data_IF_871005994520
#
_entry.id   IF_871005994520
#
_cell.length_a   1.000
_cell.length_b   1.000
_cell.length_c   1.000
_cell.angle_alpha   90.00
_cell.angle_beta   90.00
_cell.angle_gamma   90.00
#
_symmetry.space_group_name_H-M   'P 1'
#
loop_
_entity.id
_entity.type
_entity.pdbx_description
1 polymer ?
#
# COMPACT_ATOMS: atom_id res chain seq x y z
N UNK A 1 36.17 -5.77 27.77
CA UNK A 1 36.51 -4.62 26.41
C UNK A 1 36.17 -3.40 26.62
N UNK A 2 37.16 -2.42 27.23
CA UNK A 2 36.49 -1.54 26.95
C UNK A 2 35.82 -0.39 26.06
N UNK A 3 34.99 0.51 25.78
CA UNK A 3 34.24 1.50 24.79
C UNK A 3 35.66 1.70 23.18
N UNK A 4 36.86 1.84 23.70
CA UNK A 4 38.21 2.53 23.10
C UNK A 4 38.60 1.07 22.53
N UNK A 5 38.73 -0.21 23.22
CA UNK A 5 38.84 -1.05 22.56
C UNK A 5 37.90 -1.83 21.16
N UNK A 6 36.59 -1.70 21.90
CA UNK A 6 35.63 -1.88 20.75
C UNK A 6 35.93 -1.27 19.52
N UNK A 7 35.80 0.18 19.80
CA UNK A 7 35.82 0.83 18.20
C UNK A 7 37.56 0.89 17.44
N UNK A 8 38.06 0.38 18.30
CA UNK A 8 39.34 0.12 17.64
C UNK A 8 39.51 -0.99 16.87
N UNK A 9 38.92 -2.23 17.57
CA UNK A 9 39.18 -3.14 16.42
C UNK A 9 38.04 -3.64 15.72
N UNK A 10 36.67 -2.84 15.61
CA UNK A 10 36.05 -2.98 14.45
C UNK A 10 36.96 -2.10 13.34
N UNK A 11 37.24 -0.78 13.69
CA UNK A 11 38.01 -0.19 12.66
C UNK A 11 39.35 -1.31 12.17
N UNK A 12 40.20 -1.51 13.21
CA UNK A 12 41.57 -2.49 12.30
C UNK A 12 40.62 -3.91 11.50
N UNK A 13 39.38 -3.93 11.62
CA UNK A 13 38.78 -5.55 11.39
C UNK A 13 38.16 -4.77 9.83
N UNK A 14 37.37 -3.89 10.40
CA UNK A 14 36.37 -3.57 8.99
C UNK A 14 36.55 -2.49 8.44
N UNK A 15 37.55 -1.54 8.68
CA UNK A 15 37.40 0.11 8.20
C UNK A 15 36.48 0.95 9.02
N UNK A 16 35.49 0.35 9.81
CA UNK A 16 34.74 1.58 10.39
C UNK A 16 34.46 2.26 11.06
N UNK A 17 34.75 3.41 11.23
CA UNK A 17 34.74 4.34 12.34
C UNK A 17 33.38 4.24 13.34
N UNK A 18 33.55 4.34 14.51
CA UNK A 18 32.15 4.29 15.04
C UNK A 18 32.70 5.76 16.49
N UNK A 19 31.48 6.44 16.66
CA UNK A 19 31.39 7.17 17.87
C UNK A 19 30.38 6.65 19.15
N UNK A 20 30.86 6.59 20.03
CA UNK A 20 30.14 6.34 21.29
C UNK A 20 29.40 7.52 21.45
N UNK A 21 28.33 7.13 22.10
CA UNK A 21 27.18 8.38 22.65
C UNK A 21 26.19 7.51 23.31
N UNK A 22 26.43 7.28 24.64
CA UNK A 22 25.05 7.17 25.78
C UNK A 22 24.96 5.70 25.66
N UNK A 23 26.11 4.77 25.26
CA UNK A 23 26.19 3.09 25.02
C UNK A 23 25.49 2.56 24.07
N UNK A 24 25.72 3.47 23.11
CA UNK A 24 25.13 3.46 21.49
C UNK A 24 26.39 3.60 20.57
N UNK A 25 26.78 2.37 19.75
CA UNK A 25 27.55 3.02 18.76
C UNK A 25 27.62 3.56 17.77
N UNK A 26 27.33 4.87 17.02
CA UNK A 26 26.96 5.12 15.80
C UNK A 26 27.93 5.23 14.64
N UNK A 27 27.37 4.96 13.47
CA UNK A 27 28.26 4.67 12.12
C UNK A 27 27.30 5.95 11.21
N UNK A 28 27.01 7.14 11.35
CA UNK A 28 26.05 7.67 10.28
C UNK A 28 26.42 8.08 9.28
N UNK A 29 27.18 6.93 8.61
CA UNK A 29 27.13 7.14 6.73
C UNK A 29 26.66 5.58 6.73
N UNK A 30 27.20 5.08 5.40
CA UNK A 30 26.94 3.63 5.01
C UNK A 30 27.92 3.04 5.36
N UNK A 31 27.64 2.13 5.79
CA UNK A 31 28.86 1.06 6.54
C UNK A 31 28.91 -0.18 4.94
N UNK A 32 30.07 -0.94 4.42
CA UNK A 32 30.17 -1.68 3.87
C UNK A 32 31.15 -2.59 4.34
N UNK A 33 30.71 -4.00 4.49
CA UNK A 33 31.79 -4.90 5.10
C UNK A 33 31.64 -6.06 3.67
N UNK A 34 32.93 -6.14 3.26
CA UNK A 34 33.20 -7.14 2.21
C UNK A 34 34.16 -8.48 2.62
N UNK A 35 33.83 -9.48 1.97
CA UNK A 35 34.64 -10.41 1.68
C UNK A 35 35.35 -10.79 3.28
N UNK A 36 34.52 -10.75 3.84
CA UNK A 36 34.69 -11.48 5.55
C UNK A 36 34.49 -12.66 5.81
N UNK A 37 34.97 -13.85 6.29
CA UNK A 37 34.21 -14.82 7.74
C UNK A 37 34.03 -14.85 8.88
N UNK A 38 33.44 -15.12 9.30
CA UNK A 38 33.05 -14.41 10.77
C UNK A 38 32.66 -12.90 10.82
N UNK A 39 31.53 -12.09 10.83
CA UNK A 39 31.54 -10.94 11.45
C UNK A 39 30.94 -10.84 12.38
N UNK A 40 31.69 -10.09 13.52
CA UNK A 40 31.37 -9.17 14.80
C UNK A 40 31.49 -8.44 15.02
N UNK A 41 30.10 -7.40 15.82
CA UNK A 41 30.05 -5.98 15.47
C UNK A 41 29.51 -5.63 16.78
N UNK A 42 29.62 -4.25 17.56
CA UNK A 42 29.28 -4.38 18.90
C UNK A 42 27.79 -4.31 18.69
N UNK A 43 26.93 -4.76 20.12
CA UNK A 43 25.81 -4.64 20.69
C UNK A 43 25.40 -3.43 20.20
N UNK A 44 24.28 -2.17 20.43
CA UNK A 44 23.75 -1.53 20.36
C UNK A 44 24.59 -0.77 19.24
N UNK A 45 24.58 -1.17 17.99
CA UNK A 45 25.16 -0.55 16.64
C UNK A 45 23.96 0.18 16.27
N UNK A 46 23.70 1.78 15.75
CA UNK A 46 23.40 2.27 14.98
C UNK A 46 24.30 2.76 13.67
N UNK A 47 23.46 2.17 12.55
CA UNK A 47 24.06 2.66 11.06
C UNK A 47 22.98 3.35 10.26
N UNK A 48 23.92 4.07 9.25
CA UNK A 48 22.89 4.90 8.61
C UNK A 48 22.26 4.12 7.19
N UNK A 49 22.87 3.56 6.69
CA UNK A 49 23.01 2.27 5.98
C UNK A 49 23.89 1.19 6.14
N UNK A 50 23.38 0.11 5.70
CA UNK A 50 24.55 -1.36 6.13
C UNK A 50 24.71 -2.06 4.68
N UNK A 51 25.93 -2.53 4.25
CA UNK A 51 25.77 -3.32 2.89
C UNK A 51 26.91 -4.37 3.79
N UNK A 52 26.36 -5.97 3.05
CA UNK A 52 27.41 -7.03 4.00
C UNK A 52 27.29 -8.01 2.80
N UNK A 53 28.93 -8.24 1.69
CA UNK A 53 28.89 -8.76 0.50
C UNK A 53 29.89 -9.83 0.50
N UNK A 54 29.59 -10.50 0.05
CA UNK A 54 30.37 -11.84 -0.06
C UNK A 54 31.00 -12.28 1.48
N UNK A 55 30.04 -12.63 2.85
CA UNK A 55 30.38 -12.32 3.83
C UNK A 55 29.65 -13.98 4.26
N UNK A 56 30.21 -14.67 5.27
CA UNK A 56 29.59 -15.91 6.13
C UNK A 56 29.91 -15.74 7.47
N UNK A 57 29.62 -16.78 8.34
CA UNK A 57 29.17 -16.68 9.44
C UNK A 57 28.68 -15.52 10.26
N UNK A 58 27.56 -14.68 10.00
CA UNK A 58 27.08 -13.32 10.56
C UNK A 58 25.85 -13.62 11.07
N UNK A 59 26.88 -13.13 12.42
CA UNK A 59 25.90 -12.76 13.37
C UNK A 59 25.20 -11.37 13.38
N UNK A 60 24.54 -10.92 13.66
CA UNK A 60 23.92 -9.51 13.61
C UNK A 60 23.95 -9.39 14.97
N UNK A 61 24.59 -7.77 15.32
CA UNK A 61 24.67 -7.97 17.34
C UNK A 61 23.00 -7.65 17.35
N UNK A 62 23.18 -7.51 18.80
CA UNK A 62 22.04 -7.05 19.31
C UNK A 62 21.47 -5.76 19.80
N UNK A 63 20.41 -4.81 19.36
CA UNK A 63 19.66 -3.70 18.97
C UNK A 63 20.79 -3.22 17.85
N UNK A 64 20.49 -3.96 16.86
CA UNK A 64 21.12 -3.19 15.13
C UNK A 64 19.96 -2.54 15.19
N UNK A 65 20.62 -0.97 14.99
CA UNK A 65 19.56 -0.11 14.15
C UNK A 65 19.76 0.68 12.92
N UNK A 66 19.18 -0.38 11.74
CA UNK A 66 19.91 0.06 10.38
C UNK A 66 18.92 1.38 9.62
N UNK A 67 18.98 3.06 10.10
CA UNK A 67 17.77 3.51 9.57
C UNK A 67 17.67 3.59 8.09
N UNK A 68 18.50 3.13 7.95
CA UNK A 68 18.55 2.84 5.94
C UNK A 68 17.91 1.76 5.50
N UNK A 69 18.48 1.27 4.50
CA UNK A 69 18.75 -0.36 3.83
C UNK A 69 19.21 -0.60 4.63
N UNK A 70 19.25 -2.17 4.64
CA UNK A 70 19.94 -3.37 4.80
C UNK A 70 20.27 -4.40 3.57
N UNK A 71 21.40 -4.07 3.02
CA UNK A 71 21.40 -5.15 1.76
C UNK A 71 22.31 -5.85 2.05
N UNK A 72 22.28 -7.81 1.86
CA UNK A 72 23.35 -8.68 1.99
C UNK A 72 23.03 -9.22 0.61
N UNK A 73 24.49 -9.48 0.20
CA UNK A 73 24.39 -10.20 -1.32
C UNK A 73 25.33 -11.40 -0.93
N UNK A 74 25.74 -12.50 -1.97
CA UNK A 74 26.49 -13.38 -1.68
C UNK A 74 26.71 -13.91 -0.40
N UNK A 75 25.98 -13.71 0.77
CA UNK A 75 26.13 -13.96 1.86
C UNK A 75 25.69 -15.48 2.43
N UNK A 76 26.27 -16.01 3.72
CA UNK A 76 25.73 -17.83 3.75
C UNK A 76 26.03 -17.65 5.29
N UNK A 77 25.00 -18.11 6.14
CA UNK A 77 24.94 -18.78 7.46
C UNK A 77 24.71 -17.31 8.30
N UNK A 78 23.14 -17.09 8.40
CA UNK A 78 22.96 -15.85 8.56
C UNK A 78 22.13 -15.43 9.70
N UNK A 79 22.87 -14.89 10.57
CA UNK A 79 21.53 -14.83 12.19
C UNK A 79 21.22 -13.29 12.47
N UNK A 80 20.14 -13.05 12.43
CA UNK A 80 19.27 -11.77 12.61
C UNK A 80 19.01 -11.89 14.37
N UNK A 81 19.56 -11.42 15.04
CA UNK A 81 19.46 -10.67 16.79
C UNK A 81 17.32 -10.50 16.70
N UNK A 82 16.80 -10.65 17.93
CA UNK A 82 15.75 -10.64 17.72
C UNK A 82 15.19 -9.34 17.99
N UNK A 83 16.24 -8.30 18.19
CA UNK A 83 16.17 -6.91 18.83
C UNK A 83 16.37 -6.07 17.20
N UNK A 84 16.73 -6.58 16.60
CA UNK A 84 17.22 -5.46 15.02
C UNK A 84 16.05 -4.87 14.37
N UNK A 85 16.70 -3.93 14.06
CA UNK A 85 15.19 -2.97 13.61
C UNK A 85 15.93 -2.19 11.71
N UNK A 86 15.18 -2.48 11.17
CA UNK A 86 15.50 -1.91 10.06
C UNK A 86 14.10 -1.11 9.65
N UNK A 87 14.65 0.34 9.19
CA UNK A 87 13.82 1.69 9.21
C UNK A 87 13.14 1.52 7.83
N UNK A 88 14.14 1.47 6.57
CA UNK A 88 13.71 0.91 4.81
C UNK A 88 13.79 -0.40 4.59
N UNK A 89 14.18 -0.62 3.92
CA UNK A 89 14.14 -2.22 2.78
C UNK A 89 15.17 -3.11 3.14
N UNK A 90 14.67 -4.85 3.95
CA UNK A 90 15.74 -5.48 4.19
C UNK A 90 15.74 -6.28 2.46
N UNK A 91 17.16 -5.90 1.92
CA UNK A 91 17.37 -6.22 0.26
C UNK A 91 18.38 -7.68 0.94
N UNK A 92 18.10 -8.82 0.56
CA UNK A 92 18.92 -10.09 -0.08
C UNK A 92 18.95 -10.49 -1.04
N UNK A 93 20.35 -10.92 -1.78
CA UNK A 93 20.26 -11.22 -2.71
C UNK A 93 21.25 -12.49 -2.76
N UNK A 94 21.06 -13.52 -3.83
CA UNK A 94 22.07 -14.87 -3.14
C UNK A 94 22.83 -14.92 -1.97
N UNK A 95 21.48 -15.56 -1.06
CA UNK A 95 22.02 -15.70 0.10
C UNK A 95 21.54 -17.21 0.74
N UNK A 96 22.34 -17.67 1.75
CA UNK A 96 22.02 -19.13 1.83
C UNK A 96 22.02 -19.04 3.45
N UNK A 97 21.25 -20.49 4.42
CA UNK A 97 20.82 -20.36 5.20
C UNK A 97 20.67 -19.04 6.14
N UNK A 98 19.94 -18.51 6.17
CA UNK A 98 19.29 -16.93 6.66
C UNK A 98 18.30 -17.78 7.66
N UNK A 99 18.38 -17.12 9.00
CA UNK A 99 17.36 -17.01 10.22
C UNK A 99 17.17 -15.89 10.28
N UNK A 100 15.93 -15.57 10.52
CA UNK A 100 15.16 -14.08 10.69
C UNK A 100 14.03 -14.17 11.87
N UNK A 101 14.44 -14.13 13.23
CA UNK A 101 13.16 -14.50 14.08
C UNK A 101 12.37 -13.32 13.75
N UNK A 102 10.72 -13.44 14.16
CA UNK A 102 9.25 -12.73 13.64
C UNK A 102 9.43 -11.52 14.51
N UNK A 103 10.34 -10.95 15.68
CA UNK A 103 10.78 -9.88 16.07
C UNK A 103 11.29 -9.13 16.02
N UNK A 104 11.98 -9.63 14.93
CA UNK A 104 13.06 -8.25 14.17
C UNK A 104 11.58 -7.39 13.45
N UNK A 105 11.91 -5.88 13.32
CA UNK A 105 11.21 -4.91 13.08
C UNK A 105 11.25 -4.56 11.57
N UNK A 106 11.01 -4.87 10.58
CA UNK A 106 10.85 -4.50 9.08
C UNK A 106 10.39 -3.65 8.79
N UNK A 107 10.29 -1.97 9.09
CA UNK A 107 9.63 -0.82 8.99
C UNK A 107 9.28 -0.65 7.37
N UNK A 108 9.87 -1.06 6.51
CA UNK A 108 9.15 -0.25 5.18
C UNK A 108 9.12 -2.18 3.72
N UNK A 109 10.36 -2.42 3.23
CA UNK A 109 10.02 -3.51 1.95
C UNK A 109 10.77 -4.24 2.46
N UNK A 110 10.14 -5.61 1.46
CA UNK A 110 11.11 -6.96 2.12
C UNK A 110 11.25 -7.16 0.35
N UNK A 111 12.83 -7.29 -0.33
CA UNK A 111 13.36 -7.47 -1.31
C UNK A 111 14.38 -9.14 -1.24
N UNK A 112 13.19 -10.21 -1.49
CA UNK A 112 14.44 -11.42 -1.95
C UNK A 112 14.61 -12.15 -2.92
N UNK A 113 15.49 -12.27 -3.52
CA UNK A 113 16.29 -13.00 -4.70
C UNK A 113 16.75 -14.26 -4.39
N UNK A 114 16.87 -15.12 -4.96
CA UNK A 114 17.39 -16.56 -4.52
C UNK A 114 18.29 -16.85 -3.35
N UNK A 115 17.37 -17.36 -2.40
CA UNK A 115 17.57 -16.78 -1.17
C UNK A 115 16.93 -18.07 -0.38
N UNK A 116 17.69 -18.53 0.12
CA UNK A 116 17.50 -20.01 1.18
C UNK A 116 17.56 -19.52 2.65
N UNK A 117 15.76 -19.51 3.38
CA UNK A 117 15.90 -19.48 4.44
C UNK A 117 15.74 -20.66 5.45
N UNK A 118 16.62 -20.49 6.53
CA UNK A 118 16.51 -21.55 7.69
C UNK A 118 14.94 -21.47 8.16
N UNK A 119 14.93 -20.09 8.94
CA UNK A 119 13.72 -20.09 9.85
C UNK A 119 13.27 -18.51 9.25
N UNK A 120 11.85 -17.71 8.30
CA UNK A 120 11.74 -16.93 8.45
C UNK A 120 9.91 -16.59 8.40
N UNK A 121 9.53 -15.65 9.49
CA UNK A 121 7.85 -15.85 9.04
C UNK A 121 8.08 -14.19 9.03
N UNK A 122 7.29 -14.24 8.22
CA UNK A 122 6.65 -12.98 7.06
C UNK A 122 5.38 -11.92 8.68
N UNK A 123 6.14 -10.50 8.58
CA UNK A 123 5.17 -9.68 9.49
C UNK A 123 3.79 -9.55 8.35
N UNK A 124 2.52 -9.76 9.54
CA UNK A 124 1.35 -9.50 8.69
C UNK A 124 1.37 -8.00 8.43
N UNK A 125 1.31 -6.95 8.67
CA UNK A 125 1.96 -5.56 7.53
C UNK A 125 3.47 -5.42 6.96
N UNK A 126 3.19 -5.91 5.80
CA UNK A 126 4.50 -5.10 5.34
C UNK A 126 4.19 -3.27 4.53
N UNK A 127 5.05 -2.59 5.21
CA UNK A 127 4.88 -1.19 4.88
C UNK A 127 5.42 -0.67 3.53
N UNK A 128 6.20 -1.51 3.11
CA UNK A 128 6.31 -1.44 1.83
C UNK A 128 6.15 -2.24 0.64
N UNK A 129 6.93 -2.54 -0.19
CA UNK A 129 6.72 -3.41 -1.38
C UNK A 129 7.36 -4.99 -1.04
N UNK A 130 6.46 -5.91 -0.99
CA UNK A 130 7.21 -7.53 -0.66
C UNK A 130 7.39 -8.72 -2.19
N UNK A 131 8.69 -8.73 -2.47
CA UNK A 131 9.51 -9.52 -3.78
C UNK A 131 10.39 -10.40 -3.12
N UNK A 132 9.24 -11.62 -3.32
CA UNK A 132 9.64 -13.06 -3.13
C UNK A 132 10.18 -13.58 -4.72
N UNK A 133 11.41 -13.93 -5.03
CA UNK A 133 11.80 -14.34 -5.90
C UNK A 133 12.72 -15.57 -6.06
N UNK A 134 12.79 -16.84 -6.38
CA UNK A 134 13.42 -17.80 -6.38
C UNK A 134 14.14 -18.26 -4.74
N UNK A 135 12.93 -18.40 -4.59
CA UNK A 135 13.02 -18.90 -2.44
C UNK A 135 12.79 -19.84 -2.18
N UNK A 136 12.74 -20.54 -1.14
CA UNK A 136 11.82 -21.51 -0.64
C UNK A 136 10.62 -21.35 0.37
N UNK A 137 10.46 -19.99 0.18
CA UNK A 137 8.89 -19.55 0.58
C UNK A 137 7.87 -20.71 0.18
N UNK A 138 7.27 -21.43 0.85
CA UNK A 138 6.25 -22.06 0.51
C UNK A 138 4.64 -21.25 0.95
N UNK A 139 4.22 -20.99 1.71
CA UNK A 139 2.95 -19.94 1.77
C UNK A 139 3.27 -18.59 1.96
N UNK A 140 2.44 -17.21 2.22
CA UNK A 140 1.95 -16.50 2.59
C UNK A 140 1.04 -16.47 4.19
N UNK A 141 1.24 -15.56 5.11
CA UNK A 141 0.40 -16.06 6.06
C UNK A 141 -1.12 -14.95 5.29
N UNK A 142 -2.07 -15.56 6.36
CA UNK A 142 -3.69 -14.75 5.82
C UNK A 142 -3.63 -13.72 6.81
N UNK A 143 -4.71 -12.60 6.00
CA UNK A 143 -4.61 -11.48 6.46
C UNK A 143 -3.54 -10.43 5.88
N UNK A 144 -2.33 -10.54 5.29
CA UNK A 144 -1.50 -10.31 4.85
C UNK A 144 -2.22 -8.81 4.22
N UNK A 145 -1.19 -7.82 4.71
CA UNK A 145 -1.39 -6.27 4.32
C UNK A 145 -0.04 -5.93 3.66
N UNK A 146 0.23 -5.50 2.71
CA UNK A 146 1.52 -4.81 1.75
C UNK A 146 0.86 -3.37 1.24
N UNK A 147 1.47 -2.99 1.50
CA UNK A 147 1.29 -1.06 0.96
C UNK A 147 2.00 -0.64 -0.11
N UNK A 148 2.93 -1.24 -0.60
CA UNK A 148 3.45 -1.32 -1.72
C UNK A 148 2.39 -2.66 -2.98
N UNK A 149 3.99 -2.86 -3.57
CA UNK A 149 3.45 -4.37 -4.58
C UNK A 149 4.12 -5.31 -4.27
N UNK A 150 3.18 -6.43 -4.02
CA UNK A 150 3.36 -7.63 -4.44
C UNK A 150 3.96 -8.68 -5.83
N UNK A 151 5.23 -8.81 -5.77
CA UNK A 151 5.83 -9.41 -6.53
C UNK A 151 6.40 -11.50 -5.86
N UNK A 152 5.84 -12.28 -6.74
CA UNK A 152 6.31 -13.55 -6.12
C UNK A 152 6.54 -14.59 -7.71
N UNK A 153 7.65 -14.85 -7.85
CA UNK A 153 8.20 -15.70 -8.88
C UNK A 153 9.12 -16.72 -8.52
N UNK A 154 9.19 -17.90 -9.36
CA UNK A 154 9.69 -19.19 -8.65
C UNK A 154 10.30 -19.23 -7.42
N UNK A 155 9.10 -19.61 -6.53
CA UNK A 155 8.71 -19.77 -5.59
C UNK A 155 7.95 -21.16 -5.24
N UNK A 156 7.69 -22.10 -4.72
CA UNK A 156 7.29 -23.15 -3.87
C UNK A 156 5.66 -22.66 -3.63
N UNK A 157 5.13 -21.73 -3.74
CA UNK A 157 4.03 -21.21 -3.17
C UNK A 157 2.84 -21.46 -4.74
N UNK A 158 1.70 -22.17 -3.87
CA UNK A 158 0.94 -22.92 -5.28
C UNK A 158 0.00 -21.64 -4.41
N UNK A 159 -1.16 -20.91 -3.81
CA UNK A 159 -1.72 -20.63 -3.40
C UNK A 159 -1.85 -18.91 -3.06
N UNK A 160 -2.18 -18.18 -3.12
CA UNK A 160 -2.66 -15.98 -2.37
C UNK A 160 -3.72 -16.63 -1.27
N UNK A 161 -3.13 -16.18 0.31
CA UNK A 161 -3.57 -16.35 1.29
C UNK A 161 -4.91 -15.63 1.43
N UNK A 162 -5.80 -16.00 2.26
CA UNK A 162 -6.93 -15.72 2.63
C UNK A 162 -6.73 -14.09 3.32
N UNK A 163 -7.74 -13.08 2.30
CA UNK A 163 -7.61 -11.90 2.92
C UNK A 163 -6.42 -11.11 2.69
N UNK A 164 -5.88 -11.15 1.49
CA UNK A 164 -4.75 -10.62 1.08
C UNK A 164 -5.13 -9.41 0.52
N UNK A 165 -4.38 -8.38 1.26
CA UNK A 165 -4.39 -6.80 0.68
C UNK A 165 -3.16 -6.42 0.16
N UNK A 166 -3.13 -5.57 -1.14
CA UNK A 166 -2.32 -5.23 -1.73
C UNK A 166 -2.48 -3.70 -2.08
N UNK A 167 -1.86 -2.55 -1.91
CA UNK A 167 -2.11 -1.30 -2.39
C UNK A 167 -2.43 -1.23 -3.33
N UNK A 168 -0.92 -1.78 -4.23
CA UNK A 168 -0.66 -1.31 -5.90
C UNK A 168 -1.09 -2.73 -6.60
N UNK A 169 0.26 -3.22 -6.99
CA UNK A 169 0.34 -4.37 -7.84
C UNK A 169 0.83 -5.77 -7.24
N UNK A 170 -0.24 -6.65 -8.24
CA UNK A 170 0.14 -8.40 -7.23
C UNK A 170 1.04 -8.93 -8.69
N UNK A 171 2.02 -9.17 -8.94
CA UNK A 171 2.74 -9.97 -9.90
C UNK A 171 3.15 -11.53 -9.82
N UNK A 172 2.10 -12.26 -10.09
CA UNK A 172 2.48 -13.29 -10.10
C UNK A 172 2.78 -14.77 -11.72
N UNK A 173 3.22 -13.70 -12.31
CA UNK A 173 3.35 -14.27 -13.87
C UNK A 173 4.08 -15.28 -14.20
N UNK A 174 5.22 -15.41 -12.92
CA UNK A 174 6.40 -16.82 -13.54
C UNK A 174 6.49 -17.16 -11.64
N UNK A 175 5.59 -17.48 -11.52
CA UNK A 175 5.00 -18.49 -10.18
C UNK A 175 3.81 -19.36 -10.76
N UNK A 176 4.20 -20.59 -9.37
CA UNK A 176 3.38 -21.74 -9.59
C UNK A 176 2.22 -21.55 -8.80
N UNK A 177 1.54 -20.29 -8.97
CA UNK A 177 0.44 -19.87 -8.19
C UNK A 177 -0.85 -20.66 -9.14
N UNK A 178 -1.80 -21.23 -8.72
CA UNK A 178 -2.94 -21.60 -9.23
C UNK A 178 -3.90 -21.64 -8.43
N UNK A 179 -4.22 -21.23 -7.25
CA UNK A 179 -5.74 -20.89 -6.61
C UNK A 179 -5.16 -19.53 -5.99
N UNK A 180 -6.45 -18.53 -5.85
CA UNK A 180 -6.66 -17.21 -5.43
C UNK A 180 -7.66 -17.31 -4.25
N UNK A 181 -7.29 -17.66 -2.87
CA UNK A 181 -8.22 -17.29 -2.09
C UNK A 181 -9.08 -15.85 -1.99
N UNK A 182 -10.55 -16.16 -1.33
CA UNK A 182 -10.88 -15.26 -0.71
C UNK A 182 -10.79 -13.90 -0.22
N UNK A 183 -11.24 -12.87 -0.63
CA UNK A 183 -10.80 -11.32 -0.05
C UNK A 183 -8.92 -10.72 -0.46
N UNK A 184 -9.03 -10.99 -1.73
CA UNK A 184 -8.23 -10.72 -2.75
C UNK A 184 -8.35 -9.48 -2.87
N UNK A 185 -7.56 -8.35 -2.55
CA UNK A 185 -7.89 -6.89 -2.93
C UNK A 185 -6.78 -6.47 -3.21
N UNK A 186 -6.47 -6.08 -4.70
CA UNK A 186 -5.35 -5.26 -5.38
C UNK A 186 -5.92 -4.07 -6.65
N UNK A 187 -4.81 -3.14 -7.03
CA UNK A 187 -4.61 -2.26 -7.94
C UNK A 187 -4.58 -3.25 -9.19
N UNK A 188 -3.94 -3.61 -9.63
CA UNK A 188 -3.31 -4.88 -10.85
C UNK A 188 -3.31 -5.88 -9.63
N UNK A 189 -3.28 -7.17 -11.22
CA UNK A 189 -3.12 -8.29 -10.64
C UNK A 189 -3.01 -8.58 -12.38
N UNK A 190 -1.69 -9.22 -11.90
CA UNK A 190 -0.45 -10.12 -12.93
C UNK A 190 -0.59 -11.83 -12.85
N UNK A 191 -1.52 -12.31 -13.79
CA UNK A 191 -1.95 -13.75 -13.41
C UNK A 191 -0.55 -14.16 -13.90
N UNK A 192 -0.32 -15.56 -13.68
CA UNK A 192 0.64 -16.72 -14.48
C UNK A 192 0.29 -17.33 -15.57
N UNK A 193 1.11 -17.91 -16.12
CA UNK A 193 0.67 -18.80 -17.43
C UNK A 193 -0.37 -20.06 -17.43
N UNK A 194 -0.31 -20.06 -16.23
CA UNK A 194 -0.73 -21.99 -15.87
C UNK A 194 -2.42 -21.22 -15.70
N UNK A 195 -3.59 -22.01 -15.85
CA UNK A 195 -4.78 -21.86 -14.96
C UNK A 195 -5.11 -21.48 -13.16
N UNK A 196 -5.40 -20.52 -13.28
CA UNK A 196 -5.73 -19.76 -11.74
C UNK A 196 -7.36 -19.99 -11.38
N UNK A 197 -7.30 -20.64 -9.81
CA UNK A 197 -8.92 -20.73 -9.39
C UNK A 197 -9.16 -19.51 -8.76
N UNK A 198 -10.29 -18.88 -9.59
CA UNK A 198 -10.02 -17.99 -8.48
C UNK A 198 -11.55 -17.92 -7.19
N UNK A 199 -11.42 -17.26 -6.39
CA UNK A 199 -12.75 -16.68 -5.26
C UNK A 199 -13.85 -16.50 -5.89
N UNK A 200 -14.41 -16.68 -5.31
CA UNK A 200 -16.11 -15.84 -5.17
C UNK A 200 -15.86 -14.37 -4.70
N UNK A 201 -15.21 -13.95 -4.21
CA UNK A 201 -15.19 -12.70 -3.67
C UNK A 201 -13.69 -12.42 -4.02
N UNK A 202 -13.45 -11.12 -4.42
CA UNK A 202 -12.30 -10.35 -5.06
C UNK A 202 -12.45 -8.97 -5.59
N UNK A 203 -11.43 -8.24 -5.17
CA UNK A 203 -11.79 -6.54 -6.24
C UNK A 203 -10.15 -6.81 -6.75
N UNK A 204 -10.11 -5.81 -7.87
CA UNK A 204 -9.00 -5.88 -8.69
C UNK A 204 -9.55 -4.46 -9.38
N UNK A 205 -9.05 -3.36 -8.96
CA UNK A 205 -9.82 -2.13 -8.84
C UNK A 205 -9.82 -1.54 -10.30
N UNK A 206 -7.94 -2.01 -11.05
CA UNK A 206 -7.61 -1.26 -12.30
C UNK A 206 -7.53 -2.38 -13.73
N UNK A 207 -6.89 -2.90 -12.97
CA UNK A 207 -6.38 -3.99 -14.69
C UNK A 207 -6.06 -5.83 -13.98
N UNK A 208 -6.59 -6.34 -14.73
CA UNK A 208 -6.42 -8.14 -14.87
C UNK A 208 -5.24 -8.27 -15.62
N UNK A 209 -4.48 -8.45 -16.23
CA UNK A 209 -3.54 -9.13 -17.07
C UNK A 209 -3.28 -10.89 -16.76
N UNK A 210 -2.67 -10.94 -18.23
CA UNK A 210 -3.01 -12.47 -18.05
C UNK A 210 -2.80 -13.20 -19.58
N UNK A 211 -2.48 -15.07 -19.97
CA UNK A 211 -3.19 -15.24 -20.95
C UNK A 211 -4.18 -15.34 -21.10
N UNK A 212 -4.92 -15.46 -22.34
CA UNK A 212 -6.24 -15.97 -22.67
C UNK A 212 -7.09 -16.83 -21.80
N UNK A 213 -6.06 -17.92 -21.66
CA UNK A 213 -6.79 -18.93 -20.97
C UNK A 213 -6.79 -19.27 -19.41
N UNK A 214 -6.15 -18.18 -18.79
CA UNK A 214 -6.76 -17.41 -17.80
C UNK A 214 -7.57 -16.72 -17.28
N UNK A 215 -7.67 -15.91 -18.37
CA UNK A 215 -8.29 -14.67 -18.43
C UNK A 215 -9.47 -15.15 -18.59
N UNK A 216 -10.16 -16.40 -19.47
CA UNK A 216 -11.49 -16.92 -19.86
C UNK A 216 -12.48 -17.23 -19.31
N UNK A 217 -11.88 -17.77 -18.05
CA UNK A 217 -12.59 -18.16 -16.82
C UNK A 217 -13.55 -16.76 -16.10
N UNK A 218 -12.81 -15.64 -16.08
CA UNK A 218 -13.16 -14.52 -15.08
C UNK A 218 -14.74 -14.21 -15.39
N UNK A 219 -15.38 -14.49 -14.50
CA UNK A 219 -16.49 -13.44 -14.54
C UNK A 219 -16.40 -11.81 -14.62
N UNK A 220 -16.36 -11.70 -15.71
CA UNK A 220 -16.12 -10.23 -15.36
C UNK A 220 -17.56 -9.23 -15.32
N UNK A 221 -18.50 -9.84 -15.09
CA UNK A 221 -19.90 -9.23 -14.77
C UNK A 221 -19.81 -8.87 -13.05
N UNK A 222 -19.56 -10.18 -12.55
CA UNK A 222 -19.41 -10.36 -10.78
C UNK A 222 -18.20 -10.01 -10.18
N UNK A 223 -17.21 -9.74 -11.38
CA UNK A 223 -15.72 -9.19 -10.32
C UNK A 223 -15.43 -7.95 -11.33
N UNK A 224 -16.17 -6.71 -11.45
CA UNK A 224 -15.16 -5.60 -12.31
C UNK A 224 -13.94 -5.34 -12.31
N UNK A 225 -13.05 -5.03 -13.63
CA UNK A 225 -12.27 -4.15 -13.42
C UNK A 225 -11.94 -3.46 -14.50
N UNK A 226 -11.43 -2.44 -14.68
CA UNK A 226 -11.61 -1.15 -15.35
C UNK A 226 -10.43 -1.64 -16.89
N UNK A 227 -9.19 -2.71 -16.61
CA UNK A 227 -9.05 -3.12 -17.99
C UNK A 227 -8.24 -4.22 -18.12
N UNK A 228 -8.18 -5.09 -18.77
CA UNK A 228 -7.67 -6.30 -19.28
C UNK A 228 -6.30 -5.90 -20.18
N UNK A 229 -5.04 -6.83 -19.26
CA UNK A 229 -3.93 -6.59 -20.10
C UNK A 229 -3.36 -7.75 -20.59
N UNK A 230 -3.37 -8.42 -22.26
CA UNK A 230 -2.79 -9.41 -22.29
C UNK A 230 -0.99 -9.19 -22.79
N UNK A 231 -0.30 -9.81 -22.70
CA UNK A 231 0.72 -9.10 -22.49
C UNK A 231 1.26 -9.55 -23.91
N UNK A 232 1.10 -10.64 -24.72
CA UNK A 232 1.54 -10.75 -25.89
C UNK A 232 0.62 -10.21 -27.12
N UNK A 233 0.91 -9.00 -27.50
CA UNK A 233 0.37 -8.03 -28.49
C UNK A 233 -0.85 -8.90 -29.76
N UNK A 234 -0.97 -9.84 -29.21
CA UNK A 234 -2.15 -10.38 -29.70
C UNK A 234 -3.87 -9.87 -29.40
N UNK A 235 -4.51 -9.68 -30.58
CA UNK A 235 -5.70 -9.14 -30.57
C UNK A 235 -7.12 -10.39 -29.85
N UNK A 236 -7.24 -10.10 -28.70
CA UNK A 236 -8.23 -10.91 -28.06
C UNK A 236 -9.89 -10.06 -28.83
N UNK A 237 -10.61 -10.96 -28.58
CA UNK A 237 -11.93 -10.88 -28.82
C UNK A 237 -12.85 -11.51 -27.70
N UNK A 238 -13.31 -11.09 -26.51
CA UNK A 238 -13.57 -11.48 -25.33
C UNK A 238 -14.71 -12.35 -25.61
N UNK A 239 -15.18 -13.19 -25.77
CA UNK A 239 -17.17 -13.76 -26.07
C UNK A 239 -18.47 -13.08 -25.82
N UNK A 240 -17.64 -12.26 -24.62
CA UNK A 240 -19.10 -11.31 -24.20
C UNK A 240 -18.65 -10.10 -24.67
N UNK A 241 -17.83 -9.86 -25.40
CA UNK A 241 -17.60 -8.48 -25.95
C UNK A 241 -17.14 -8.37 -27.20
N UNK A 242 -17.99 -8.55 -28.16
CA UNK A 242 -17.12 -8.77 -29.63
C UNK A 242 -16.94 -7.57 -30.17
N UNK A 243 -15.68 -7.23 -30.55
CA UNK A 243 -15.22 -6.09 -30.96
C UNK A 243 -14.22 -5.18 -30.59
N UNK A 244 -13.60 -5.78 -29.20
CA UNK A 244 -12.75 -5.30 -28.16
C UNK A 244 -11.14 -5.62 -28.71
N UNK A 245 -10.32 -5.03 -29.11
CA UNK A 245 -8.57 -5.63 -28.90
C UNK A 245 -8.11 -5.55 -27.49
N UNK A 246 -7.23 -6.60 -27.56
CA UNK A 246 -6.00 -6.53 -26.64
C UNK A 246 -5.45 -5.14 -26.23
N UNK A 247 -5.37 -5.12 -24.87
CA UNK A 247 -4.81 -3.58 -24.77
C UNK A 247 -5.77 -2.63 -24.45
N UNK A 248 -7.00 -2.86 -24.60
CA UNK A 248 -8.57 -1.97 -24.48
C UNK A 248 -9.39 -2.13 -23.40
N UNK A 249 -10.10 -1.72 -22.75
CA UNK A 249 -10.64 -1.66 -21.72
C UNK A 249 -11.67 -2.08 -22.05
N UNK A 250 -11.50 -3.32 -21.32
CA UNK A 250 -13.05 -3.93 -21.57
C UNK A 250 -14.41 -3.88 -20.55
N UNK A 251 -13.44 -2.70 -19.81
CA UNK A 251 -14.47 -2.03 -19.54
C UNK A 251 -15.60 -1.04 -19.24
N UNK A 252 -15.88 -0.83 -20.77
CA UNK A 252 -17.11 0.60 -20.85
C UNK A 252 -17.97 -0.31 -20.57
N UNK A 253 -19.09 -1.29 -20.37
CA UNK A 253 -20.30 -1.90 -19.79
C UNK A 253 -19.23 -2.04 -18.23
N UNK A 254 -18.30 -2.88 -17.86
CA UNK A 254 -18.35 -2.47 -16.67
C UNK A 254 -17.65 -1.20 -15.70
N UNK A 255 -16.73 -0.09 -16.73
CA UNK A 255 -16.84 0.72 -15.81
C UNK A 255 -18.22 2.07 -15.76
N UNK A 256 -19.23 1.53 -16.81
CA UNK A 256 -20.60 2.25 -16.86
C UNK A 256 -21.33 1.72 -15.64
N UNK A 257 -21.26 0.13 -15.49
CA UNK A 257 -21.33 -0.39 -14.46
C UNK A 257 -21.01 0.11 -12.95
N UNK A 258 -19.85 0.22 -12.81
CA UNK A 258 -18.76 0.78 -11.93
C UNK A 258 -19.14 2.12 -11.62
N UNK A 259 -19.17 3.06 -12.34
CA UNK A 259 -19.81 4.67 -12.82
C UNK A 259 -21.23 4.71 -11.79
N UNK A 260 -22.32 3.31 -11.84
CA UNK A 260 -23.28 3.23 -12.03
C UNK A 260 -23.38 2.81 -10.44
N UNK A 261 -22.72 1.93 -9.82
CA UNK A 261 -22.97 1.95 -8.69
C UNK A 261 -21.19 1.47 -7.95
N UNK A 262 -20.74 2.79 -7.44
CA UNK A 262 -19.28 2.90 -6.58
C UNK A 262 -19.47 2.36 -5.32
N UNK A 263 -20.17 2.04 -5.03
CA UNK A 263 -20.74 1.50 -3.70
C UNK A 263 -21.06 -0.36 -4.00
N UNK A 264 -20.48 -1.23 -3.17
CA UNK A 264 -20.56 -2.54 -3.33
C UNK A 264 -20.47 -3.36 -1.68
N UNK A 265 -21.69 -4.72 -1.95
CA UNK A 265 -21.27 -5.15 -0.55
C UNK A 265 -20.49 -6.15 -0.61
N UNK A 266 -19.64 -7.34 -0.07
CA UNK A 266 -18.69 -8.05 0.03
C UNK A 266 -18.60 -8.26 1.86
N UNK A 267 -18.83 -9.94 1.67
CA UNK A 267 -18.80 -9.94 3.65
C UNK A 267 -19.66 -8.94 4.57
N UNK A 268 -20.51 -8.95 4.38
CA UNK A 268 -21.44 -8.20 5.09
C UNK A 268 -21.45 -6.80 5.28
N UNK A 269 -20.39 -6.29 4.18
CA UNK A 269 -19.50 -4.90 4.50
C UNK A 269 -19.72 -4.38 3.49
N UNK A 270 -19.80 -2.87 3.23
CA UNK A 270 -19.90 -1.86 2.02
C UNK A 270 -18.44 -1.53 1.89
N UNK A 271 -18.55 -1.43 0.51
CA UNK A 271 -17.26 -0.55 0.15
C UNK A 271 -17.60 0.70 -0.72
N UNK A 272 -16.71 1.29 -0.78
CA UNK A 272 -17.01 2.57 -2.16
C UNK A 272 -15.68 2.68 -2.64
N UNK A 273 -15.70 2.90 -4.48
CA UNK A 273 -14.68 2.78 -4.96
C UNK A 273 -14.57 4.64 -5.50
N UNK A 274 -13.10 5.30 -5.11
CA UNK A 274 -13.43 6.94 -5.29
C UNK A 274 -11.58 7.39 -5.48
N UNK A 275 -11.43 8.14 -6.03
CA UNK A 275 -10.21 8.15 -6.52
C UNK A 275 -9.49 7.51 -6.45
N UNK A 276 -9.63 6.35 -7.43
CA UNK A 276 -8.76 5.18 -7.55
C UNK A 276 -8.42 4.60 -5.81
N UNK A 277 -9.03 4.13 -5.11
CA UNK A 277 -9.36 3.86 -3.59
C UNK A 277 -11.03 3.03 -3.67
N UNK A 278 -10.38 1.82 -3.04
CA UNK A 278 -11.50 0.74 -2.60
C UNK A 278 -12.06 1.18 -0.98
N UNK A 279 -12.71 1.91 -0.56
CA UNK A 279 -12.64 2.34 1.32
C UNK A 279 -14.10 1.20 1.87
N UNK A 280 -13.29 0.91 2.90
CA UNK A 280 -14.63 0.24 3.38
C UNK A 280 -15.90 1.46 4.39
N UNK A 281 -17.09 1.38 3.90
CA UNK A 281 -17.78 2.07 4.30
C UNK A 281 -18.25 2.01 6.13
N UNK A 282 -18.40 3.01 7.17
CA UNK A 282 -18.22 2.12 8.10
C UNK A 282 -19.13 2.78 8.63
N UNK A 283 -19.91 4.17 7.99
CA UNK A 283 -21.00 4.66 8.82
C UNK A 283 -21.71 5.58 7.14
N UNK A 284 -22.90 5.44 7.26
CA UNK A 284 -23.41 6.54 6.15
C UNK A 284 -24.62 6.96 7.13
N UNK A 285 -24.22 9.00 6.76
CA UNK A 285 -25.61 9.60 6.91
C UNK A 285 -25.89 10.11 5.63
N UNK A 286 -27.43 9.53 5.28
CA UNK A 286 -27.69 10.60 3.36
C UNK A 286 -26.49 10.44 2.72
N UNK A 287 -26.08 11.72 2.42
CA UNK A 287 -25.03 11.24 1.04
C UNK A 287 -23.54 11.70 1.57
N UNK A 288 -23.48 11.35 3.19
CA UNK A 288 -22.02 11.52 3.56
C UNK A 288 -21.47 10.13 4.20
N UNK A 289 -20.71 9.54 3.37
CA UNK A 289 -20.29 8.55 4.04
C UNK A 289 -18.86 8.38 5.00
N UNK A 290 -18.60 8.00 6.23
CA UNK A 290 -17.68 8.07 6.70
C UNK A 290 -16.70 6.80 6.70
N UNK A 291 -15.43 6.86 5.64
CA UNK A 291 -15.05 5.84 5.21
C UNK A 291 -13.51 5.32 6.13
N UNK A 292 -13.01 3.97 5.66
CA UNK A 292 -11.64 3.44 6.32
C UNK A 292 -11.07 2.99 5.20
N UNK A 293 -9.50 3.13 5.00
CA UNK A 293 -8.57 2.54 4.09
C UNK A 293 -8.50 1.17 4.62
N UNK A 294 -8.97 0.01 3.64
CA UNK A 294 -9.08 -1.42 3.72
C UNK A 294 -7.39 -1.63 3.89
N UNK A 295 -6.20 -1.09 3.04
CA UNK A 295 -4.64 -1.59 3.42
C UNK A 295 -4.15 -0.27 4.41
N UNK A 296 -4.85 0.78 5.14
CA UNK A 296 -4.42 1.34 6.23
C UNK A 296 -5.57 1.56 7.34
N UNK A 297 -5.99 0.86 8.25
CA UNK A 297 -6.65 0.90 9.12
C UNK A 297 -6.78 1.87 9.75
N UNK A 298 -5.72 2.74 10.14
CA UNK A 298 -5.62 4.06 10.45
C UNK A 298 -5.72 5.46 9.88
N UNK A 299 -6.14 5.20 8.23
CA UNK A 299 -6.47 6.36 7.90
C UNK A 299 -8.12 6.33 7.26
N UNK A 300 -9.16 7.28 7.96
CA UNK A 300 -10.29 7.14 7.77
C UNK A 300 -10.18 8.53 6.85
N UNK A 301 -11.30 8.48 5.95
CA UNK A 301 -11.61 9.20 4.89
C UNK A 301 -13.52 10.08 5.10
N UNK A 302 -14.01 10.89 4.68
CA UNK A 302 -15.09 11.24 4.20
C UNK A 302 -15.82 11.45 3.53
N UNK A 303 -16.84 10.72 2.54
CA UNK A 303 -16.87 10.93 0.95
C UNK A 303 -18.02 11.80 1.25
N UNK A 304 -18.44 12.49 0.13
CA UNK A 304 -19.45 13.71 0.20
C UNK A 304 -20.09 12.98 -1.44
N UNK A 305 -21.74 12.63 -1.68
CA UNK A 305 -21.59 12.21 -2.69
C UNK A 305 -22.52 13.37 -2.92
N UNK A 306 -22.96 13.98 -4.02
CA UNK A 306 -23.46 14.90 -4.85
C UNK A 306 -24.45 14.47 -5.86
N UNK A 307 -24.47 13.55 -6.33
CA UNK A 307 -25.23 13.15 -7.47
C UNK A 307 -24.96 11.63 -7.61
N UNK A 308 -25.29 10.65 -8.58
CA UNK A 308 -24.70 9.19 -8.72
C UNK A 308 -23.50 9.26 -9.03
N UNK A 309 -22.46 10.19 -9.69
CA UNK A 309 -21.42 9.98 -9.92
C UNK A 309 -20.90 10.86 -9.93
N UNK A 310 -21.09 11.52 -8.93
CA UNK A 310 -20.09 12.13 -8.09
C UNK A 310 -19.86 12.63 -6.85
N UNK A 311 -18.63 12.28 -6.48
CA UNK A 311 -18.48 11.85 -5.03
C UNK A 311 -17.04 12.67 -5.18
N UNK A 312 -17.02 13.93 -3.56
CA UNK A 312 -16.23 14.61 -3.24
C UNK A 312 -14.90 13.67 -1.73
N UNK A 313 -13.74 13.13 -2.23
CA UNK A 313 -13.32 12.57 -0.74
C UNK A 313 -12.45 13.58 -0.22
N UNK A 314 -12.59 13.81 1.31
CA UNK A 314 -11.56 14.31 1.97
C UNK A 314 -11.21 13.51 2.62
N UNK A 315 -9.83 13.91 3.62
CA UNK A 315 -9.25 13.44 4.96
C UNK A 315 -10.29 12.95 6.12
N UNK A 316 -11.33 14.24 6.52
CA UNK A 316 -12.40 14.55 7.48
C UNK A 316 -13.22 15.05 7.03
N UNK A 317 -14.84 15.28 7.53
CA UNK A 317 -15.80 15.96 7.11
C UNK A 317 -15.63 17.70 6.84
N UNK A 318 -14.74 18.18 7.38
CA UNK A 318 -14.13 19.57 6.98
C UNK A 318 -13.29 19.71 5.66
N UNK A 319 -12.68 18.82 5.45
CA UNK A 319 -11.58 18.55 4.09
C UNK A 319 -12.59 18.43 3.32
N UNK A 320 -13.79 17.72 2.88
CA UNK A 320 -14.15 17.06 2.41
C UNK A 320 -15.10 18.46 1.92
N UNK A 321 -16.23 19.21 2.62
CA UNK A 321 -16.50 19.97 2.61
C UNK A 321 -16.14 21.43 1.80
N UNK A 322 -15.19 21.60 2.33
CA UNK A 322 -13.65 22.48 2.08
C UNK A 322 -14.05 22.63 0.08
N UNK A 323 -13.52 20.78 -0.03
CA UNK A 323 -13.31 20.51 -2.01
C UNK A 323 -14.98 20.18 -2.38
N UNK A 324 -15.77 20.50 -1.78
CA UNK A 324 -17.31 20.53 -2.11
C UNK A 324 -17.46 22.09 -2.63
N UNK A 325 -17.05 22.88 -1.62
CA UNK A 325 -17.06 23.89 -2.00
C UNK A 325 -16.05 24.58 -3.19
N UNK A 326 -15.17 24.13 -2.87
CA UNK A 326 -13.84 24.31 -4.20
C UNK A 326 -14.57 23.56 -5.52
N UNK A 327 -14.87 22.20 -5.82
CA UNK A 327 -15.57 21.92 -6.97
C UNK A 327 -16.48 22.37 -7.47
N UNK A 328 -17.71 22.81 -6.58
CA UNK A 328 -18.99 24.05 -7.01
C UNK A 328 -18.89 24.84 -7.35
N UNK A 329 -17.67 25.38 -7.19
CA UNK A 329 -17.27 26.92 -7.49
C UNK A 329 -16.30 27.21 -8.95
N UNK A 330 -15.95 25.74 -8.75
CA UNK A 330 -14.96 25.66 -10.40
C UNK A 330 -15.40 25.80 -11.52
N UNK A 331 -16.89 25.39 -11.85
CA UNK A 331 -17.95 26.27 -12.91
C UNK A 331 -18.35 27.36 -12.81
N UNK A 332 -18.42 28.38 -12.02
CA UNK A 332 -19.18 29.52 -11.64
C UNK A 332 -17.40 30.50 -12.11
N UNK A 333 -18.35 31.99 -11.84
CA UNK A 333 -17.16 32.85 -11.92
C UNK A 333 -15.66 32.95 -10.73
N UNK A 334 -15.54 32.06 -10.22
CA UNK A 334 -14.41 32.01 -8.93
C UNK A 334 -13.46 30.87 -9.42
N UNK A 335 -13.28 30.62 -10.87
CA UNK A 335 -12.51 29.52 -11.30
C UNK A 335 -10.86 29.37 -10.93
N UNK A 336 -10.39 30.50 -9.73
CA UNK A 336 -9.41 30.91 -9.55
C UNK A 336 -9.45 30.88 -8.02
N UNK A 337 -10.20 30.41 -7.34
CA UNK A 337 -10.27 30.66 -5.51
C UNK A 337 -10.33 29.23 -5.17
N UNK A 338 -9.13 29.23 -4.29
CA UNK A 338 -9.32 27.17 -3.56
C UNK A 338 -9.96 28.21 -2.10
N UNK A 339 -10.50 27.64 -1.57
CA UNK A 339 -10.94 28.26 -0.18
C UNK A 339 -10.01 26.96 0.99
N UNK A 340 -9.90 27.63 2.02
CA UNK A 340 -9.07 26.92 3.22
C UNK A 340 -10.01 26.86 3.90
N UNK A 341 -9.74 26.17 5.30
CA UNK A 341 -10.57 26.87 6.44
C UNK A 341 -10.19 27.92 6.93
N UNK A 342 -9.23 28.63 7.23
CA UNK A 342 -8.96 29.67 7.78
C UNK A 342 -9.45 31.08 6.96
N UNK A 343 -9.67 30.31 5.46
CA UNK A 343 -10.25 31.95 3.89
C UNK A 343 -11.18 32.37 5.09
N UNK A 344 -11.01 33.96 5.28
CA UNK A 344 -12.46 34.80 5.07
C UNK A 344 -13.23 35.18 4.42
N UNK A 345 -14.67 35.19 4.02
CA UNK A 345 -15.48 35.21 3.40
C UNK A 345 -16.19 36.94 3.94
N UNK A 346 -17.01 37.59 3.07
CA UNK A 346 -18.08 38.53 3.50
C UNK A 346 -19.27 37.73 3.62
N UNK A 347 -20.41 38.36 4.19
CA UNK A 347 -21.71 37.41 4.48
C UNK A 347 -22.18 36.98 3.22
N UNK A 348 -22.33 37.87 2.04
CA UNK A 348 -23.20 37.31 1.07
C UNK A 348 -22.51 36.49 0.52
N UNK A 349 -20.86 36.04 0.50
CA UNK A 349 -20.72 34.55 -0.11
C UNK A 349 -20.14 33.83 1.21
N UNK A 350 -20.26 33.91 2.05
CA UNK A 350 -20.39 32.74 3.36
C UNK A 350 -22.24 32.46 3.52
N UNK A 351 -23.28 33.43 3.07
CA UNK A 351 -24.46 32.44 2.75
C UNK A 351 -24.52 31.85 1.42
N UNK A 352 -23.99 32.31 0.07
CA UNK A 352 -24.18 31.53 -0.67
C UNK A 352 -23.18 29.98 -0.65
N UNK A 353 -22.24 29.86 0.07
CA UNK A 353 -21.55 28.35 0.54
C UNK A 353 -22.78 28.22 1.22
N UNK A 354 -22.98 28.50 2.67
CA UNK A 354 -24.24 28.08 3.61
C UNK A 354 -25.18 27.30 3.14
N UNK A 355 -26.00 28.23 2.17
CA UNK A 355 -27.16 27.59 0.97
C UNK A 355 -26.72 26.79 -0.01
N UNK A 356 -25.56 26.52 -0.27
CA UNK A 356 -25.33 25.55 -1.12
C UNK A 356 -24.45 24.02 -0.24
N UNK A 357 -24.52 24.44 1.15
CA UNK A 357 -24.53 23.23 2.32
C UNK A 357 -25.88 22.44 2.61
N UNK A 358 -26.86 23.44 2.43
CA UNK A 358 -28.44 23.06 2.01
C UNK A 358 -28.35 22.17 1.15
N UNK A 359 -28.02 22.46 0.10
CA UNK A 359 -28.48 21.98 -1.43
C UNK A 359 -27.68 20.43 -1.09
N UNK A 360 -26.57 20.57 -1.08
CA UNK A 360 -25.68 19.18 -1.21
C UNK A 360 -25.82 18.22 -0.28
N UNK A 361 -25.67 18.86 0.95
CA UNK A 361 -25.69 17.56 2.47
C UNK A 361 -26.94 17.46 3.13
N UNK A 362 -28.48 18.16 2.74
CA UNK A 362 -29.26 18.18 3.03
C UNK A 362 -29.49 18.29 4.84
N UNK A 363 -28.51 19.53 5.34
CA UNK A 363 -28.84 19.90 6.64
C UNK A 363 -30.23 20.57 6.57
N UNK A 364 -30.88 20.80 7.78
CA UNK A 364 -32.09 21.70 8.27
C UNK A 364 -32.57 22.71 7.49
N UNK A 365 -33.46 22.58 6.66
CA UNK A 365 -33.82 23.60 5.55
C UNK A 365 -34.41 25.01 5.76
N UNK A 366 -34.42 25.25 7.07
CA UNK A 366 -35.18 26.79 7.83
C UNK A 366 -33.97 26.70 8.57
N UNK A 367 -32.51 26.78 8.59
CA UNK A 367 -31.67 27.16 9.41
C UNK A 367 -31.50 28.14 8.14
N UNK A 368 -30.61 29.50 8.65
CA UNK A 368 -29.90 30.62 8.42
C UNK A 368 -29.23 31.06 8.85
N UNK A 369 -27.83 31.49 8.07
CA UNK A 369 -26.60 32.16 8.20
C UNK A 369 -26.90 33.36 9.15
N UNK A 370 -26.47 33.73 10.53
CA UNK A 370 -26.09 34.69 11.39
C UNK A 370 -25.31 36.03 10.35
N UNK A 371 -26.29 36.96 10.88
CA UNK A 371 -25.53 38.14 9.62
C UNK A 371 -24.21 38.95 10.73
N UNK A 372 -23.33 38.42 10.03
CA UNK A 372 -21.71 38.77 10.32
C UNK A 372 -21.07 39.66 9.22
N UNK A 373 -20.31 40.30 9.59
CA UNK A 373 -19.91 40.92 8.31
C UNK A 373 -18.74 39.99 7.26
N UNK A 374 -17.64 39.30 8.34
CA UNK A 374 -16.95 38.13 8.07
C UNK A 374 -16.74 36.86 8.19
N UNK A 375 -17.08 35.94 7.52
CA UNK A 375 -17.35 34.49 8.26
C UNK A 375 -15.45 33.69 7.72
N UNK A 376 -15.03 32.76 8.90
CA UNK A 376 -14.13 31.75 8.43
C UNK A 376 -15.17 30.69 7.14
N UNK A 377 -14.14 30.08 6.87
CA UNK A 377 -14.85 28.52 5.56
C UNK A 377 -15.32 27.83 7.27
N UNK A 378 -14.17 27.55 7.63
CA UNK A 378 -14.63 26.93 8.99
C UNK A 378 -15.71 26.83 9.71
N UNK A 379 -16.06 28.11 10.06
CA UNK A 379 -16.85 28.85 11.18
C UNK A 379 -18.35 28.81 9.84
N UNK A 380 -18.54 28.33 8.58
CA UNK A 380 -19.67 28.05 7.70
C UNK A 380 -19.87 26.79 8.21
N UNK A 381 -18.54 26.13 8.52
CA UNK A 381 -18.80 24.44 8.14
C UNK A 381 -19.55 24.07 9.41
N UNK A 382 -19.13 24.73 10.56
CA UNK A 382 -19.34 24.08 11.70
C UNK A 382 -20.60 24.84 12.10
N UNK A 383 -21.23 25.59 11.41
CA UNK A 383 -22.76 26.19 11.42
C UNK A 383 -23.90 25.18 10.67
N UNK A 384 -23.20 24.64 10.23
CA UNK A 384 -23.44 22.98 9.02
C UNK A 384 -23.61 21.77 9.71
N UNK A 385 -23.26 21.56 10.85
CA UNK A 385 -22.40 20.37 11.63
C UNK A 385 -23.96 20.18 12.06
#
# INVERSE_FOLDING_TARGET
MNKEEIINQVYKKYKIRLEEKDGIFYANYKVVIKDKNYITLPDNLFVKEMYIINCSNIVLPANLHVAGDLFMNECNNITFDKSTQIDKDLILKYNQSISIPSSVKLNRGIKVRNVQFNTFTLPLVVKGSLFIEDTNITSLPDNLIIRGDLLIANCPITELPLNLRVRDYVYIQNSTINRIQNGLICKRLLLPDNIVIFPDEYIVTNEIGGKYEALDKLDFKKHPCQNIAIPDNGFYEHPIYEGYRANICMGLPILIELKKTRIWTMYDKEYIYVNDRVLEIIKKNENVHFCKSIVNNKRNFCIIQIDEDVFICGKNLVDAKIKLINHSFQNTYYKTMYFDANMKVVYDTANQIFNMFKHYIKFNADASLPIKDEYTIEEIIELTN
#
